data_IF_140848145264
#
_entry.id   IF_140848145264
#
_cell.length_a   1.000
_cell.length_b   1.000
_cell.length_c   1.000
_cell.angle_alpha   90.00
_cell.angle_beta   90.00
_cell.angle_gamma   90.00
#
_symmetry.space_group_name_H-M   'P 1'
#
loop_
_entity.id
_entity.type
_entity.pdbx_description
1 polymer ?
#
# COMPACT_ATOMS: atom_id res chain seq x y z
N UNK A 1 2.50 6.24 -6.43
CA UNK A 1 2.55 4.99 -6.65
C UNK A 1 4.13 4.38 -7.38
N UNK A 2 4.53 3.19 -6.82
CA UNK A 2 5.07 2.58 -7.52
C UNK A 2 4.81 1.65 -8.01
N UNK A 3 5.59 1.12 -9.54
CA UNK A 3 5.43 -0.11 -10.47
C UNK A 3 6.40 -0.85 -11.05
N UNK A 4 6.02 -1.90 -10.96
CA UNK A 4 7.79 -2.40 -11.42
C UNK A 4 7.11 -3.78 -12.69
N UNK A 5 7.55 -4.34 -13.00
CA UNK A 5 7.00 -5.36 -14.40
C UNK A 5 7.19 -6.69 -13.56
N UNK A 6 7.74 -6.86 -12.21
CA UNK A 6 7.47 -8.24 -11.58
C UNK A 6 7.33 -7.85 -9.85
N UNK A 7 6.99 -8.58 -9.30
CA UNK A 7 6.79 -9.06 -7.64
C UNK A 7 7.92 -8.97 -7.08
N UNK A 8 8.67 -8.26 -6.49
CA UNK A 8 10.14 -8.65 -5.90
C UNK A 8 9.88 -7.67 -4.64
N UNK A 9 10.61 -8.12 -3.74
CA UNK A 9 10.98 -7.41 -2.37
C UNK A 9 11.61 -6.37 -2.17
N UNK A 10 11.84 -5.56 -2.82
CA UNK A 10 12.67 -4.54 -3.11
C UNK A 10 11.17 -3.60 -4.07
N UNK A 11 10.66 -4.36 -4.34
CA UNK A 11 9.36 -3.79 -4.45
C UNK A 11 8.08 -3.05 -3.58
N UNK A 12 7.58 -4.10 -2.91
CA UNK A 12 7.15 -4.17 -1.26
C UNK A 12 8.22 -3.15 -0.55
N UNK A 13 9.09 -2.95 -0.16
CA UNK A 13 9.85 -1.83 0.38
C UNK A 13 9.89 -0.40 0.28
N UNK A 14 10.07 -0.78 -1.26
CA UNK A 14 10.20 0.89 -1.90
C UNK A 14 8.19 1.14 -1.70
N UNK A 15 7.35 0.60 -2.12
CA UNK A 15 6.11 0.57 -1.62
C UNK A 15 5.81 1.02 0.27
N UNK A 16 6.37 0.58 0.79
CA UNK A 16 5.78 1.02 1.97
C UNK A 16 6.53 1.93 2.75
N UNK A 17 8.01 2.45 1.88
CA UNK A 17 8.37 3.55 2.37
C UNK A 17 7.79 4.65 1.92
N UNK A 18 7.08 4.52 0.66
CA UNK A 18 6.12 5.87 0.13
C UNK A 18 5.06 6.07 1.01
N UNK A 19 4.54 4.93 1.43
CA UNK A 19 3.25 4.98 2.38
C UNK A 19 3.83 5.51 3.86
N UNK A 20 4.80 5.05 4.15
CA UNK A 20 5.23 5.64 5.48
C UNK A 20 5.66 6.89 5.67
N UNK A 21 5.99 7.50 4.52
CA UNK A 21 6.83 8.98 4.51
C UNK A 21 5.00 10.07 3.90
N UNK A 22 4.38 9.14 3.52
CA UNK A 22 3.16 10.04 3.22
C UNK A 22 2.55 9.95 4.71
N UNK A 23 2.04 9.06 5.47
CA UNK A 23 1.20 9.14 6.33
C UNK A 23 1.32 8.40 7.57
N UNK A 24 2.64 8.15 7.76
CA UNK A 24 4.05 8.15 9.37
C UNK A 24 3.36 6.47 9.24
N UNK A 25 4.24 5.95 10.43
CA UNK A 25 4.33 4.67 10.78
C UNK A 25 3.06 4.02 10.89
N UNK A 26 2.20 2.70 10.34
CA UNK A 26 1.19 2.38 11.08
C UNK A 26 1.29 1.79 12.17
N UNK A 27 0.40 1.07 13.30
CA UNK A 27 0.91 0.14 14.23
C UNK A 27 1.15 -1.25 13.91
N UNK A 28 0.16 -1.64 12.89
CA UNK A 28 -0.80 -3.12 12.30
C UNK A 28 -0.61 -2.82 11.08
N UNK A 29 0.18 -3.73 10.27
CA UNK A 29 0.18 -4.44 8.53
C UNK A 29 -0.41 -5.48 8.52
N UNK A 30 -2.11 -6.18 7.90
CA UNK A 30 -2.08 -7.06 7.55
C UNK A 30 -1.87 -7.48 5.89
N UNK A 31 -1.26 -8.80 6.22
CA UNK A 31 -0.68 -9.42 4.80
C UNK A 31 -1.01 -10.81 4.18
N UNK A 32 -0.63 -11.14 3.08
CA UNK A 32 -1.04 -12.67 3.09
C UNK A 32 0.20 -13.32 3.41
N UNK A 33 -0.09 -14.32 3.03
CA UNK A 33 1.26 -15.33 3.80
C UNK A 33 1.85 -15.84 2.54
N UNK A 34 3.18 -14.65 2.05
CA UNK A 34 3.94 -13.89 1.19
C UNK A 34 5.72 -14.49 1.67
N UNK A 35 6.30 -14.54 1.09
CA UNK A 35 7.56 -14.97 1.62
C UNK A 35 8.12 -13.91 2.30
N UNK A 36 7.98 -12.71 1.43
CA UNK A 36 8.29 -11.65 2.25
C UNK A 36 8.53 -11.27 3.54
N UNK A 37 7.22 -11.36 3.71
CA UNK A 37 6.36 -11.01 5.22
C UNK A 37 6.09 -11.94 6.08
N UNK A 38 6.31 -13.18 5.64
CA UNK A 38 6.25 -14.67 6.83
C UNK A 38 7.31 -15.83 6.27
N UNK A 39 8.07 -16.05 6.89
CA UNK A 39 8.88 -17.10 6.73
C UNK A 39 8.03 -18.58 7.32
N UNK A 40 8.93 -19.65 6.66
CA UNK A 40 8.53 -20.93 7.18
C UNK A 40 8.05 -20.61 8.63
N UNK A 41 7.01 -21.66 9.42
CA UNK A 41 6.41 -21.65 10.73
C UNK A 41 7.65 -21.45 12.02
N UNK A 42 7.50 -20.49 12.88
CA UNK A 42 8.81 -20.21 13.68
C UNK A 42 9.93 -19.24 13.26
N UNK A 43 10.15 -19.15 11.78
CA UNK A 43 11.04 -18.20 11.59
C UNK A 43 10.88 -16.96 10.73
N UNK A 44 10.83 -15.67 11.58
CA UNK A 44 10.85 -14.07 11.16
C UNK A 44 11.53 -13.73 10.48
N UNK A 45 11.17 -13.23 8.88
CA UNK A 45 11.74 -12.86 8.21
C UNK A 45 12.56 -11.68 8.30
N UNK A 46 13.74 -11.09 8.22
CA UNK A 46 14.64 -10.35 8.12
C UNK A 46 13.57 -8.76 7.84
N UNK A 47 13.10 -8.58 6.89
CA UNK A 47 11.95 -7.93 6.88
C UNK A 47 11.13 -7.52 7.98
N UNK A 48 10.29 -8.69 8.28
CA UNK A 48 9.53 -8.68 9.40
C UNK A 48 10.01 -8.07 10.81
N UNK A 49 11.53 -8.80 11.31
CA UNK A 49 12.12 -8.18 12.09
C UNK A 49 12.22 -6.45 12.22
N UNK A 50 12.70 -5.88 11.15
CA UNK A 50 12.57 -4.41 10.71
C UNK A 50 11.65 -3.88 11.31
N UNK A 51 10.47 -4.32 10.76
CA UNK A 51 9.16 -3.92 10.81
C UNK A 51 8.79 -3.71 12.67
N UNK A 52 9.17 -5.01 13.13
CA UNK A 52 8.78 -4.89 14.67
C UNK A 52 9.59 -4.12 15.17
N UNK A 53 10.88 -3.96 15.02
CA UNK A 53 11.34 -3.08 15.76
C UNK A 53 11.00 -1.66 15.17
N UNK A 54 10.64 -1.21 14.51
CA UNK A 54 10.13 0.21 14.35
C UNK A 54 8.63 0.28 14.66
N UNK A 55 8.06 -0.69 15.72
CA UNK A 55 6.72 -0.18 16.25
C UNK A 55 5.60 -1.07 15.70
N UNK A 56 5.58 -1.68 14.48
CA UNK A 56 4.90 -2.22 13.09
C UNK A 56 4.89 -3.80 13.03
N UNK A 57 3.86 -4.25 14.14
CA UNK A 57 3.02 -5.18 14.11
C UNK A 57 2.82 -6.08 12.96
N UNK A 58 3.41 -7.02 12.19
CA UNK A 58 2.61 -7.70 11.25
C UNK A 58 1.78 -8.73 11.28
N UNK A 59 0.40 -8.83 11.02
CA UNK A 59 -0.10 -10.03 11.26
C UNK A 59 -0.57 -10.75 9.54
N UNK A 60 0.34 -11.78 9.16
CA UNK A 60 0.12 -12.23 8.08
C UNK A 60 -1.25 -13.87 7.94
N UNK A 61 -1.77 -13.94 7.01
CA UNK A 61 -3.12 -14.75 7.28
C UNK A 61 -3.25 -15.14 5.54
N UNK A 62 -3.30 -16.57 5.39
CA UNK A 62 -4.08 -16.86 4.33
C UNK A 62 -5.75 -16.96 4.13
N UNK A 63 -6.42 -16.21 5.11
CA UNK A 63 -8.11 -16.20 5.09
C UNK A 63 -8.12 -15.36 4.25
N UNK A 64 -8.75 -15.22 2.95
CA UNK A 64 -9.50 -13.96 2.15
C UNK A 64 -10.53 -13.10 2.76
N UNK A 65 -10.92 -13.99 4.38
CA UNK A 65 -12.19 -13.28 4.77
C UNK A 65 -11.63 -11.97 5.75
N UNK A 66 -10.47 -12.52 5.81
CA UNK A 66 -9.18 -10.57 6.75
C UNK A 66 -9.16 -9.66 6.09
N UNK A 67 -9.79 -9.65 5.05
CA UNK A 67 -8.93 -8.57 3.81
C UNK A 67 -9.78 -8.03 3.14
N UNK A 68 -11.34 -8.73 3.26
CA UNK A 68 -12.64 -7.85 2.09
C UNK A 68 -12.64 -6.34 1.54
N UNK A 69 -11.74 -5.40 2.90
CA UNK A 69 -12.07 -3.98 2.41
C UNK A 69 -10.66 -4.11 1.46
N UNK A 70 -9.37 -4.78 1.31
CA UNK A 70 -8.33 -4.58 0.50
C UNK A 70 -8.81 -4.99 -0.45
N UNK A 71 -9.42 -6.15 -0.61
CA UNK A 71 -9.82 -6.75 -2.14
C UNK A 71 -10.61 -6.52 -3.04
N UNK A 72 -11.82 -5.55 -2.22
CA UNK A 72 -12.60 -4.58 -2.61
C UNK A 72 -11.84 -3.69 -3.57
N UNK A 73 -11.09 -3.03 -2.69
CA UNK A 73 -10.28 -1.97 -2.86
C UNK A 73 -9.98 -2.13 -4.48
N UNK A 74 -8.70 -2.89 -4.20
CA UNK A 74 -7.51 -3.84 -5.50
C UNK A 74 -8.54 -3.61 -6.69
N UNK A 75 -10.11 -4.96 -6.53
CA UNK A 75 -10.89 -4.67 -7.77
C UNK A 75 -10.70 -3.45 -8.87
N UNK A 76 -11.53 -2.22 -7.75
CA UNK A 76 -11.91 -1.50 -8.11
C UNK A 76 -10.47 -0.29 -8.49
N UNK A 77 -9.46 -0.87 -7.95
CA UNK A 77 -8.01 0.24 -8.69
C UNK A 77 -8.31 -0.52 -10.26
N UNK A 78 -7.88 -2.07 -10.15
CA UNK A 78 -7.56 -2.44 -11.17
C UNK A 78 -8.74 -1.88 -12.45
N UNK A 79 -10.07 -2.05 -12.17
CA UNK A 79 -11.02 -1.55 -13.19
C UNK A 79 -10.71 -0.01 -13.91
N UNK A 80 -10.15 0.73 -13.06
CA UNK A 80 -10.02 2.20 -13.21
C UNK A 80 -8.52 2.29 -13.81
N UNK A 81 -7.39 1.87 -13.49
CA UNK A 81 -6.33 2.10 -14.17
C UNK A 81 -6.04 2.16 -15.37
N UNK A 82 -7.32 1.24 -16.08
CA UNK A 82 -7.13 0.95 -18.03
C UNK A 82 -7.60 2.32 -18.06
N UNK A 83 -8.56 2.94 -17.63
CA UNK A 83 -10.09 4.42 -17.85
C UNK A 83 -8.31 4.97 -17.94
N UNK A 84 -7.67 5.23 -16.86
CA UNK A 84 -6.51 6.57 -16.70
C UNK A 84 -5.76 5.85 -17.35
N UNK A 85 -4.98 5.35 -17.97
CA UNK A 85 -3.88 4.74 -18.72
C UNK A 85 -4.64 5.67 -19.98
N UNK A 86 -5.70 5.59 -20.43
CA UNK A 86 -6.12 5.49 -21.63
C UNK A 86 -6.81 7.20 -21.90
N UNK A 87 -7.07 7.58 -20.72
CA UNK A 87 -7.41 9.30 -20.63
C UNK A 87 -6.06 10.03 -20.65
N UNK A 88 -4.93 9.64 -20.26
CA UNK A 88 -3.85 10.07 -19.69
C UNK A 88 -2.49 10.06 -20.44
N UNK A 89 -2.75 8.96 -21.81
CA UNK A 89 -2.15 8.61 -23.31
C UNK A 89 -0.62 8.30 -22.53
N UNK A 90 -0.52 7.76 -21.22
CA UNK A 90 0.03 7.16 -20.72
C UNK A 90 0.59 5.48 -21.42
N UNK A 91 2.09 5.51 -21.86
CA UNK A 91 2.91 4.46 -23.00
C UNK A 91 4.07 3.32 -21.67
N UNK A 92 4.55 4.08 -21.32
CA UNK A 92 5.44 3.42 -20.58
C UNK A 92 5.31 2.78 -19.18
N UNK A 93 6.07 2.28 -18.14
CA UNK A 93 5.74 1.53 -16.73
C UNK A 93 6.49 3.01 -16.20
N UNK A 94 7.53 3.96 -16.78
CA UNK A 94 8.35 5.19 -16.22
C UNK A 94 7.19 5.95 -16.66
N UNK A 95 6.63 6.40 -17.73
CA UNK A 95 5.32 7.36 -17.56
C UNK A 95 4.21 7.14 -16.31
N UNK A 96 4.17 5.81 -16.10
CA UNK A 96 3.15 5.73 -15.21
C UNK A 96 3.68 5.80 -14.11
N UNK A 97 4.51 5.64 -13.56
CA UNK A 97 5.26 6.12 -12.15
C UNK A 97 5.49 7.68 -12.17
N UNK A 98 5.70 8.44 -12.85
CA UNK A 98 5.68 9.65 -12.89
C UNK A 98 4.53 10.43 -12.83
N UNK A 99 2.89 9.82 -13.27
CA UNK A 99 1.89 9.99 -13.03
C UNK A 99 1.19 9.33 -12.25
N UNK A 100 2.16 8.31 -11.32
CA UNK A 100 1.17 7.50 -10.19
C UNK A 100 0.43 8.79 -8.91
N UNK A 101 0.61 9.85 -8.48
CA UNK A 101 0.08 10.36 -7.81
C UNK A 101 -1.14 10.85 -8.51
N UNK A 102 -1.16 11.38 -9.62
CA UNK A 102 -2.63 12.09 -10.71
C UNK A 102 -3.12 10.30 -10.60
N UNK A 103 -2.97 9.25 -10.42
CA UNK A 103 -3.89 8.53 -10.33
C UNK A 103 -4.23 7.99 -9.11
N UNK A 104 -3.55 7.80 -7.95
CA UNK A 104 -3.76 8.05 -6.76
C UNK A 104 -5.20 9.30 -6.05
N UNK A 105 -4.84 9.85 -6.49
CA UNK A 105 -5.71 11.13 -6.48
C UNK A 105 -7.02 10.84 -7.38
N UNK A 106 -6.82 10.61 -8.44
CA UNK A 106 -8.03 10.05 -9.63
C UNK A 106 -8.85 8.98 -8.76
N UNK A 107 -7.74 8.17 -8.49
CA UNK A 107 -8.74 6.74 -7.64
C UNK A 107 -9.50 7.34 -6.61
N UNK A 108 -8.75 7.76 -5.75
CA UNK A 108 -9.59 8.77 -4.39
C UNK A 108 -10.87 8.94 -4.72
N UNK A 109 -10.73 10.14 -5.79
CA UNK A 109 -11.87 11.33 -5.94
C UNK A 109 -13.04 10.47 -6.38
N UNK A 110 -12.69 9.46 -7.43
CA UNK A 110 -13.84 8.47 -8.25
C UNK A 110 -14.35 7.84 -6.86
N UNK A 111 -13.78 7.24 -6.26
CA UNK A 111 -14.44 6.32 -4.63
C UNK A 111 -14.99 6.77 -3.98
N UNK A 112 -14.94 8.49 -3.91
CA UNK A 112 -15.20 9.20 -2.67
C UNK A 112 -14.26 8.82 -1.50
N UNK A 113 -13.00 7.97 -1.20
CA UNK A 113 -12.30 7.64 -0.91
C UNK A 113 -11.03 8.61 -0.03
N UNK A 114 -11.76 10.07 -0.16
CA UNK A 114 -11.35 11.24 0.53
C UNK A 114 -11.18 11.10 1.99
N UNK A 115 -9.78 10.76 2.59
CA UNK A 115 -9.69 10.86 3.82
C UNK A 115 -10.14 11.94 4.15
N UNK A 116 -11.58 11.89 5.18
CA UNK A 116 -11.75 13.23 6.29
C UNK A 116 -10.36 13.77 6.65
N UNK A 117 -10.56 14.87 6.32
CA UNK A 117 -9.62 15.67 7.09
C UNK A 117 -9.10 16.04 8.13
N UNK A 118 -9.93 15.37 9.07
CA UNK A 118 -10.31 15.59 10.48
C UNK A 118 -9.74 14.17 11.41
N UNK A 119 -9.05 14.50 12.58
CA UNK A 119 -8.47 13.79 13.36
C UNK A 119 -7.17 13.67 13.12
N UNK A 120 -6.33 14.39 12.92
CA UNK A 120 -4.98 15.04 14.06
C UNK A 120 -4.92 16.86 13.99
N UNK A 121 -5.89 17.11 14.53
CA UNK A 121 -5.59 18.08 15.80
C UNK A 121 -3.86 17.67 16.35
N UNK A 122 -3.42 18.18 16.43
CA UNK A 122 -2.34 18.40 17.56
C UNK A 122 -3.04 18.60 18.86
N UNK A 123 -2.72 17.31 19.74
CA UNK A 123 -2.55 18.12 21.07
C UNK A 123 -0.91 18.30 21.15
N UNK A 124 -1.12 19.61 21.29
CA UNK A 124 -0.15 20.26 22.62
C UNK A 124 -0.66 20.35 23.89
N UNK A 125 -0.25 19.49 24.15
CA UNK A 125 -0.26 19.47 25.62
C UNK A 125 0.47 20.35 26.07
N UNK A 126 -0.17 21.29 26.89
CA UNK A 126 0.73 22.71 28.11
C UNK A 126 1.63 21.69 28.95
#
# INVERSE_FOLDING_TARGET
>A
MWVEYQETNLGYQRLLEIVFKRFGFPKIIHTDKHKTFWGSEGTETMFEKNLNEKGIRIISSSNPKRKPHVERSFRSAQDKLPVFISQNQIKTIEDLRRNGDKYVNYYNTNLKKLLLKNHYSTKKEC
#
